data_IF_307302050473
#
_entry.id   IF_307302050473
#
_cell.length_a   1.000
_cell.length_b   1.000
_cell.length_c   1.000
_cell.angle_alpha   90.00
_cell.angle_beta   90.00
_cell.angle_gamma   90.00
#
_symmetry.space_group_name_H-M   'P 1'
#
loop_
_entity.id
_entity.type
_entity.pdbx_description
1 polymer ?
#
# COMPACT_ATOMS: atom_id res chain seq x y z
N UNK A 1 -28.41 -13.98 22.46
CA UNK A 1 -27.18 -13.20 22.71
C UNK A 1 -27.35 -12.14 21.70
N UNK A 2 -28.44 -11.16 21.99
CA UNK A 2 -28.48 -9.80 21.05
C UNK A 2 -27.35 -9.43 20.10
N UNK A 3 -27.53 -8.90 19.35
CA UNK A 3 -26.88 -8.67 18.62
C UNK A 3 -26.41 -7.15 18.81
N UNK A 4 -25.03 -6.93 19.19
CA UNK A 4 -25.06 -5.07 19.47
C UNK A 4 -25.40 -4.30 18.38
N UNK A 5 -26.22 -3.38 18.50
CA UNK A 5 -26.32 -2.87 16.93
C UNK A 5 -25.21 -1.84 16.95
N UNK A 6 -23.93 -1.94 16.20
CA UNK A 6 -23.56 -1.11 15.98
C UNK A 6 -23.89 0.01 14.88
N UNK A 7 -23.45 1.52 14.61
CA UNK A 7 -24.06 2.53 14.14
C UNK A 7 -23.33 2.15 12.32
N UNK A 8 -24.16 2.37 11.49
CA UNK A 8 -22.78 1.72 10.51
C UNK A 8 -21.80 2.69 10.51
N UNK A 9 -20.55 1.97 9.73
CA UNK A 9 -19.50 2.97 9.74
C UNK A 9 -19.48 3.92 8.91
N UNK A 10 -19.57 5.12 9.15
CA UNK A 10 -19.30 6.81 8.73
C UNK A 10 -18.44 6.42 7.89
N UNK A 11 -18.43 6.05 6.58
CA UNK A 11 -17.23 6.56 5.40
C UNK A 11 -17.07 8.07 6.00
N UNK A 12 -16.05 8.54 6.46
CA UNK A 12 -14.96 9.72 6.37
C UNK A 12 -15.24 9.93 5.14
N UNK A 13 -15.40 11.61 5.06
CA UNK A 13 -15.18 12.19 3.94
C UNK A 13 -14.22 11.70 2.72
N UNK A 14 -14.23 11.56 1.47
CA UNK A 14 -13.39 11.47 0.79
C UNK A 14 -12.44 12.57 0.29
N UNK A 15 -12.07 13.74 1.26
CA UNK A 15 -11.10 14.30 1.48
C UNK A 15 -9.57 13.91 1.52
N UNK A 16 -9.23 13.38 0.29
CA UNK A 16 -7.94 13.57 -0.22
C UNK A 16 -6.67 12.98 0.32
N UNK A 17 -7.41 11.81 0.49
CA UNK A 17 -6.09 10.54 1.68
C UNK A 17 -5.84 9.99 -0.21
N UNK A 18 -5.04 10.49 -1.17
CA UNK A 18 -4.44 9.39 -1.68
C UNK A 18 -2.92 8.83 -1.20
N UNK A 19 -2.82 7.54 -1.34
CA UNK A 19 -1.21 7.32 -1.13
C UNK A 19 -0.48 8.07 -0.97
N UNK A 20 0.36 8.61 -0.08
CA UNK A 20 1.81 9.22 0.12
C UNK A 20 2.46 9.36 -1.08
N UNK A 21 2.57 10.17 -2.04
CA UNK A 21 4.03 9.98 -2.82
C UNK A 21 5.10 10.78 -2.75
N UNK A 22 5.90 9.92 -2.39
CA UNK A 22 7.60 10.17 -2.16
C UNK A 22 8.26 10.09 -3.23
N UNK A 23 9.20 10.74 -3.69
CA UNK A 23 10.00 11.14 -5.07
C UNK A 23 11.05 10.24 -4.45
N UNK A 24 11.95 9.63 -5.27
CA UNK A 24 13.29 9.31 -4.59
C UNK A 24 13.65 8.81 -6.21
N UNK A 25 15.49 9.39 -5.98
CA UNK A 25 16.10 8.55 -6.84
C UNK A 25 16.80 7.40 -6.68
N UNK A 26 16.38 6.03 -7.65
CA UNK A 26 17.00 4.62 -7.73
C UNK A 26 18.25 4.36 -8.02
N UNK A 27 19.02 5.47 -8.85
CA UNK A 27 19.95 4.96 -9.35
C UNK A 27 20.25 4.89 -10.74
N UNK A 28 21.15 5.46 -11.59
CA UNK A 28 21.17 5.30 -13.23
C UNK A 28 20.64 6.05 -13.79
N UNK A 29 19.45 7.51 -13.24
CA UNK A 29 18.99 7.82 -14.32
C UNK A 29 17.58 7.56 -13.47
N UNK A 30 16.79 6.73 -12.59
CA UNK A 30 15.71 6.76 -12.83
C UNK A 30 14.99 7.35 -11.62
N UNK A 31 14.12 7.96 -11.62
CA UNK A 31 13.00 8.67 -10.24
C UNK A 31 12.02 7.45 -9.60
N UNK A 32 12.28 6.65 -8.98
CA UNK A 32 11.11 6.35 -7.80
C UNK A 32 10.38 7.22 -7.35
N UNK A 33 8.68 6.78 -7.92
CA UNK A 33 7.82 7.65 -7.11
C UNK A 33 7.06 6.54 -6.25
N UNK A 34 7.13 6.55 -4.96
CA UNK A 34 6.42 5.35 -4.24
C UNK A 34 5.18 5.87 -3.80
N UNK A 35 4.19 5.26 -3.82
CA UNK A 35 2.33 5.54 -3.43
C UNK A 35 2.76 4.39 -2.24
N UNK A 36 2.65 4.71 -1.21
CA UNK A 36 2.15 3.93 -0.18
C UNK A 36 0.88 3.78 0.49
N UNK A 37 0.16 2.80 0.14
CA UNK A 37 -0.98 2.35 1.21
C UNK A 37 -0.93 1.83 2.16
N UNK A 38 -0.42 2.78 2.80
CA UNK A 38 -0.55 2.32 4.60
C UNK A 38 -1.92 2.14 5.50
N UNK A 39 -1.85 0.75 5.29
CA UNK A 39 -2.87 0.17 6.50
C UNK A 39 -2.71 -0.70 7.79
N UNK A 40 -1.75 -0.42 8.09
CA UNK A 40 -1.45 -0.96 9.24
C UNK A 40 0.09 -0.72 9.63
N UNK A 41 0.35 -1.55 10.32
CA UNK A 41 2.12 -1.46 11.46
C UNK A 41 3.14 -1.15 10.17
N UNK A 42 3.14 -2.10 9.23
CA UNK A 42 4.21 -1.81 7.87
C UNK A 42 4.01 -0.65 7.29
N UNK A 43 3.16 0.05 7.59
CA UNK A 43 3.21 1.49 6.73
C UNK A 43 4.48 2.42 7.53
N UNK A 44 4.55 2.38 9.14
CA UNK A 44 5.46 2.96 9.52
C UNK A 44 7.22 2.38 9.53
N UNK A 45 7.03 1.34 9.19
CA UNK A 45 8.46 0.45 8.96
C UNK A 45 8.81 1.27 7.57
N UNK A 46 7.54 1.01 6.01
CA UNK A 46 7.67 1.96 4.99
C UNK A 46 8.28 3.21 5.18
N UNK A 47 7.74 4.08 6.09
CA UNK A 47 7.77 5.69 5.90
C UNK A 47 9.22 5.60 7.08
N UNK A 48 9.57 5.03 7.51
CA UNK A 48 11.04 4.81 8.58
C UNK A 48 12.01 4.53 7.46
N UNK A 49 11.72 3.39 6.53
CA UNK A 49 12.37 2.92 5.53
C UNK A 49 13.04 4.34 4.58
N UNK A 50 11.53 5.03 3.69
CA UNK A 50 12.00 5.72 3.24
C UNK A 50 12.44 7.47 3.68
N UNK A 51 12.54 7.83 5.13
CA UNK A 51 13.07 8.63 5.71
C UNK A 51 14.64 8.59 5.78
N UNK A 52 15.55 7.03 6.13
CA UNK A 52 16.55 7.00 6.67
C UNK A 52 17.04 6.44 5.53
N UNK A 53 16.69 6.17 3.97
CA UNK A 53 17.25 5.26 3.13
C UNK A 53 16.92 6.34 1.51
N UNK A 54 15.95 7.20 1.64
CA UNK A 54 15.47 7.53 0.51
C UNK A 54 15.27 9.41 0.32
N UNK A 55 15.55 9.98 1.90
CA UNK A 55 15.58 10.97 2.01
C UNK A 55 15.94 12.12 1.27
N UNK A 56 15.57 12.85 0.73
CA UNK A 56 16.66 13.75 0.16
C UNK A 56 17.19 13.69 -1.23
N UNK A 57 17.36 12.50 -2.02
CA UNK A 57 18.27 11.96 -3.13
C UNK A 57 16.94 12.25 -4.26
N UNK A 58 16.79 13.91 -4.49
CA UNK A 58 16.18 14.18 -6.16
C UNK A 58 16.94 14.23 -7.09
N UNK A 59 17.66 12.68 -7.56
CA UNK A 59 18.53 12.84 -8.71
C UNK A 59 17.57 13.22 -9.95
N UNK A 60 18.53 13.94 -10.64
CA UNK A 60 18.16 14.12 -12.63
C UNK A 60 17.32 13.31 -13.33
N UNK A 61 16.11 13.97 -13.18
CA UNK A 61 14.87 12.73 -14.14
C UNK A 61 15.47 12.41 -15.19
N UNK A 62 15.59 11.11 -15.71
CA UNK A 62 15.40 10.50 -17.48
C UNK A 62 14.67 9.37 -17.33
N UNK A 63 13.76 8.36 -16.08
CA UNK A 63 12.82 8.21 -16.62
C UNK A 63 12.15 7.57 -15.01
N UNK A 64 10.42 7.55 -14.65
CA UNK A 64 9.81 8.09 -13.99
C UNK A 64 9.46 6.56 -13.78
N UNK A 65 9.48 5.69 -12.52
CA UNK A 65 8.72 4.90 -12.16
C UNK A 65 8.51 4.61 -11.27
N UNK A 66 6.72 4.38 -10.73
CA UNK A 66 5.74 4.85 -10.02
C UNK A 66 5.69 3.09 -9.11
N UNK A 67 6.12 3.03 -7.56
CA UNK A 67 6.04 1.93 -7.10
C UNK A 67 4.51 1.93 -6.02
N UNK A 68 4.06 1.28 -6.18
CA UNK A 68 2.41 0.94 -5.54
C UNK A 68 2.70 0.08 -4.11
N UNK A 69 2.90 0.24 -3.37
CA UNK A 69 3.52 -0.55 -1.79
C UNK A 69 1.97 -0.52 -1.48
N UNK A 70 1.71 -1.85 -0.86
CA UNK A 70 0.51 -2.69 0.13
C UNK A 70 1.05 -2.73 1.44
N UNK A 71 1.37 -1.84 2.18
CA UNK A 71 2.08 -1.68 3.65
C UNK A 71 0.80 -2.43 4.81
N UNK A 72 0.37 -3.46 5.37
CA UNK A 72 0.23 -4.00 5.81
C UNK A 72 -1.31 -4.95 5.62
N UNK A 73 -2.29 -4.98 6.66
CA UNK A 73 -3.46 -5.91 6.57
C UNK A 73 -4.38 -5.31 5.74
N UNK A 74 -5.17 -5.82 4.79
CA UNK A 74 -5.93 -5.67 3.72
C UNK A 74 -7.48 -6.33 4.15
N UNK A 75 -8.40 -5.55 4.27
CA UNK A 75 -9.28 -5.99 4.99
C UNK A 75 -10.72 -5.88 3.86
N UNK A 76 -11.67 -7.11 3.78
CA UNK A 76 -12.60 -7.06 2.59
C UNK A 76 -13.36 -5.90 1.94
N UNK A 77 -13.34 -5.38 3.09
CA UNK A 77 -13.89 -3.73 3.24
C UNK A 77 -13.43 -2.80 2.27
N UNK A 78 -11.99 -3.11 2.46
CA UNK A 78 -10.95 -1.46 2.14
C UNK A 78 -10.77 -2.65 0.78
N UNK A 79 -10.24 -3.59 0.39
CA UNK A 79 -10.05 -4.30 -0.65
C UNK A 79 -10.35 -3.36 -2.41
N UNK A 80 -11.76 -3.22 -2.17
CA UNK A 80 -12.09 -2.09 -3.90
C UNK A 80 -11.75 -0.52 -3.45
N UNK A 81 -10.94 -0.34 -2.19
CA UNK A 81 -10.53 1.13 -2.32
C UNK A 81 -8.93 0.82 -2.49
N UNK A 82 -8.03 -0.10 -1.98
CA UNK A 82 -7.02 -0.47 -2.34
C UNK A 82 -6.97 -0.84 -3.64
N UNK A 83 -7.90 -1.42 -4.96
CA UNK A 83 -8.19 -1.75 -6.02
C UNK A 83 -8.23 -0.25 -6.91
N UNK A 84 -8.60 0.71 -6.12
CA UNK A 84 -9.08 2.02 -6.80
C UNK A 84 -7.72 2.68 -6.76
N UNK A 85 -7.23 2.73 -6.00
CA UNK A 85 -6.08 3.22 -5.41
C UNK A 85 -4.53 2.58 -6.72
N UNK A 86 -4.67 1.44 -6.88
CA UNK A 86 -3.70 0.75 -7.65
C UNK A 86 -4.02 1.28 -9.18
N UNK A 87 -5.42 1.32 -9.94
CA UNK A 87 -6.02 1.77 -10.93
C UNK A 87 -5.55 3.18 -11.06
N UNK A 88 -5.96 4.49 -9.79
CA UNK A 88 -5.40 5.60 -10.16
C UNK A 88 -3.95 5.82 -10.16
N UNK A 89 -2.98 4.75 -9.82
CA UNK A 89 -1.58 5.45 -9.96
C UNK A 89 -0.80 4.44 -11.45
N UNK A 90 -0.22 5.58 -12.10
CA UNK A 90 0.43 5.78 -13.61
C UNK A 90 1.00 4.83 -13.66
N UNK A 91 1.22 4.66 -15.01
CA UNK A 91 2.06 3.34 -15.93
C UNK A 91 3.43 4.08 -16.22
N UNK A 92 4.86 3.52 -16.28
CA UNK A 92 4.75 2.30 -15.54
C UNK A 92 4.80 2.00 -13.72
N UNK A 93 4.14 1.22 -13.74
CA UNK A 93 3.84 1.03 -12.31
C UNK A 93 4.70 -0.39 -11.81
N UNK A 94 5.08 -0.70 -10.74
CA UNK A 94 5.35 -2.20 -9.99
C UNK A 94 4.92 -1.91 -8.09
N UNK A 95 3.93 -3.41 -8.02
CA UNK A 95 3.24 -3.81 -7.37
C UNK A 95 4.57 -4.13 -6.04
N UNK A 96 4.46 -3.47 -4.92
CA UNK A 96 5.26 -4.46 -3.65
C UNK A 96 4.37 -4.44 -2.72
N UNK A 97 3.80 -5.93 -2.36
CA UNK A 97 3.42 -6.71 -1.21
C UNK A 97 4.35 -6.19 0.16
N UNK A 98 4.26 -5.36 1.15
CA UNK A 98 5.08 -5.57 2.71
C UNK A 98 4.45 -5.93 3.38
N UNK A 99 4.76 -7.24 4.39
CA UNK A 99 5.03 -7.80 5.62
C UNK A 99 3.61 -8.86 4.98
N UNK A 100 3.94 -9.85 6.06
CA UNK A 100 2.87 -11.09 5.79
C UNK A 100 1.99 -11.04 5.96
N UNK A 101 0.95 -10.09 6.28
CA UNK A 101 -0.76 -9.75 6.58
C UNK A 101 -0.87 -9.36 5.00
N UNK A 102 -0.30 -8.77 4.28
CA UNK A 102 -0.73 -8.29 2.36
C UNK A 102 -0.15 -9.37 2.05
N UNK A 103 0.79 -10.28 2.42
CA UNK A 103 1.50 -11.09 1.49
C UNK A 103 0.39 -12.59 1.44
N UNK A 104 -0.76 -12.79 3.03
CA UNK A 104 -1.14 -14.03 2.85
C UNK A 104 -2.40 -13.69 4.14
N UNK A 105 -2.56 -12.74 4.67
CA UNK A 105 -3.28 -12.58 6.08
C UNK A 105 -2.48 -12.43 7.17
N UNK A 106 -1.41 -13.14 6.92
CA UNK A 106 -0.54 -13.33 8.37
C UNK A 106 -1.00 -13.99 9.46
N UNK A 107 -1.03 -13.19 10.65
CA UNK A 107 -1.13 -13.53 12.32
C UNK A 107 -3.01 -13.68 11.99
N UNK A 108 -3.31 -13.39 10.77
CA UNK A 108 -5.18 -12.61 10.74
C UNK A 108 -5.48 -13.96 9.68
N UNK A 109 -4.61 -14.40 9.23
CA UNK A 109 -4.89 -15.54 7.89
C UNK A 109 -6.56 -15.99 8.50
N UNK A 110 -6.71 -16.27 9.45
CA UNK A 110 -8.26 -16.95 10.10
C UNK A 110 -9.57 -15.96 10.84
N UNK A 111 -9.25 -14.77 10.53
CA UNK A 111 -10.19 -13.27 10.45
C UNK A 111 -10.77 -13.60 9.32
N UNK A 112 -12.38 -13.31 9.72
CA UNK A 112 -13.48 -13.51 8.69
C UNK A 112 -13.90 -12.14 7.87
N UNK A 113 -12.78 -11.15 8.31
CA UNK A 113 -12.69 -9.89 7.26
C UNK A 113 -11.23 -9.55 6.56
N UNK A 114 -10.80 -10.36 7.18
CA UNK A 114 -8.95 -9.94 6.11
C UNK A 114 -8.97 -11.01 4.75
N UNK A 115 -8.03 -10.41 4.24
CA UNK A 115 -8.02 -10.97 2.70
C UNK A 115 -6.92 -11.75 2.73
N UNK A 116 -6.66 -12.64 2.70
CA UNK A 116 -5.70 -13.74 2.29
C UNK A 116 -4.66 -13.55 1.20
N UNK A 117 -4.16 -12.20 1.06
CA UNK A 117 -3.28 -12.20 0.28
C UNK A 117 -3.69 -10.97 -1.09
N UNK A 118 -2.99 -10.16 -1.22
CA UNK A 118 -3.18 -8.92 -2.08
C UNK A 118 -3.08 -9.53 -3.30
N UNK A 119 -2.30 -10.36 -3.77
CA UNK A 119 -2.26 -11.25 -5.21
C UNK A 119 -3.70 -11.61 -5.41
N UNK A 120 -4.76 -11.44 -4.76
CA UNK A 120 -6.21 -11.96 -5.09
C UNK A 120 -6.80 -11.05 -5.99
N UNK A 121 -6.60 -9.61 -5.98
CA UNK A 121 -7.29 -8.94 -6.80
C UNK A 121 -6.29 -7.63 -7.33
N UNK A 122 -4.70 -7.61 -6.93
CA UNK A 122 -4.24 -6.64 -7.72
C UNK A 122 -2.74 -7.54 -7.89
N UNK A 123 -2.12 -7.79 -9.27
CA UNK A 123 -0.67 -8.16 -9.18
C UNK A 123 0.58 -8.13 -8.96
N UNK A 124 0.98 -8.45 -7.75
CA UNK A 124 2.02 -8.73 -7.27
C UNK A 124 3.63 -9.06 -8.10
N UNK A 125 4.46 -7.87 -7.82
CA UNK A 125 5.68 -8.04 -8.55
C UNK A 125 6.58 -8.83 -7.56
N UNK A 126 6.58 -7.69 -6.61
CA UNK A 126 7.27 -8.55 -5.05
C UNK A 126 6.79 -8.63 -4.00
N UNK A 127 7.28 -9.53 -2.97
CA UNK A 127 6.92 -9.97 -1.65
C UNK A 127 8.16 -9.68 -0.66
N UNK A 128 7.75 -8.91 0.34
CA UNK A 128 8.75 -8.61 1.47
C UNK A 128 7.78 -9.37 2.32
N UNK A 129 8.28 -10.34 3.03
CA UNK A 129 8.31 -10.99 4.18
C UNK A 129 7.64 -9.97 5.27
#
# INVERSE_FOLDING_TARGET
>A
MAAIDLPAPRAGGTAGAGPDVTAVDGGGGISLRVFDAGLACCAVEVEAALRRHLAGRDGAQTSVVHVFVVAGTVTDKLAPHVLKAYQDTPEPRRVLSFGACANSGGPYWDSYCVTKGVDQFIPVDVYVP
#
